data_IF_831132629601
#
_entry.id   IF_831132629601
#
_cell.length_a   1.000
_cell.length_b   1.000
_cell.length_c   1.000
_cell.angle_alpha   90.00
_cell.angle_beta   90.00
_cell.angle_gamma   90.00
#
_symmetry.space_group_name_H-M   'P 1'
#
loop_
_entity.id
_entity.type
_entity.pdbx_description
1 polymer ?
#
# COMPACT_ATOMS: atom_id res chain seq x y z
N UNK A 1 -1.61 -4.84 11.53
CA UNK A 1 -3.27 -5.27 10.58
C UNK A 1 -2.90 -4.92 9.29
N UNK A 2 -3.19 -5.85 8.37
CA UNK A 2 -2.93 -5.39 7.02
C UNK A 2 -3.74 -3.98 6.44
N UNK A 3 -2.43 -3.20 5.87
CA UNK A 3 -2.79 -1.83 5.28
C UNK A 3 -3.35 -2.21 4.12
N UNK A 4 -4.50 -1.13 3.95
CA UNK A 4 -5.64 -1.15 2.89
C UNK A 4 -5.59 0.06 2.21
N UNK A 5 -5.16 -0.44 0.79
CA UNK A 5 -4.96 1.06 -0.28
C UNK A 5 -6.02 1.58 -0.73
N UNK A 6 -6.28 2.22 -1.35
CA UNK A 6 -7.49 2.95 -2.55
C UNK A 6 -7.45 2.16 -3.19
N UNK A 7 -9.17 2.05 -3.95
CA UNK A 7 -8.74 1.11 -5.20
C UNK A 7 -8.06 1.66 -6.61
N UNK A 8 -7.30 1.04 -6.66
CA UNK A 8 -6.51 1.16 -7.80
C UNK A 8 -6.94 0.69 -9.05
N UNK A 9 -6.98 1.96 -10.68
CA UNK A 9 -7.53 0.83 -11.65
C UNK A 9 -6.07 0.25 -11.95
N UNK A 10 -6.80 -0.57 -13.17
CA UNK A 10 -6.20 -2.12 -13.95
C UNK A 10 -5.00 -1.63 -13.82
N UNK A 11 -4.45 -0.61 -14.54
CA UNK A 11 -3.23 -0.32 -14.86
C UNK A 11 -2.33 -0.03 -13.69
N UNK A 12 -2.66 0.77 -12.98
CA UNK A 12 -1.92 0.92 -11.64
C UNK A 12 -1.62 -0.35 -11.15
N UNK A 13 -2.79 -1.00 -10.90
CA UNK A 13 -2.28 -2.61 -10.31
C UNK A 13 -1.53 -3.41 -11.09
N UNK A 14 -1.45 -3.57 -12.07
CA UNK A 14 -0.34 -4.43 -12.95
C UNK A 14 0.91 -3.61 -13.48
N UNK A 15 1.02 -2.80 -13.13
CA UNK A 15 2.18 -1.82 -12.98
C UNK A 15 2.77 -2.33 -11.09
N UNK A 16 2.05 -2.18 -10.21
CA UNK A 16 2.36 -3.36 -8.78
C UNK A 16 2.88 -4.46 -9.05
N UNK A 17 2.23 -5.26 -9.96
CA UNK A 17 2.67 -6.64 -9.89
C UNK A 17 3.85 -7.10 -10.40
N UNK A 18 4.48 -6.31 -11.69
CA UNK A 18 5.54 -6.55 -12.45
C UNK A 18 6.83 -5.42 -11.79
N UNK A 19 6.90 -5.35 -10.64
CA UNK A 19 7.73 -4.72 -9.98
C UNK A 19 7.94 -3.19 -10.37
N UNK A 20 7.16 -2.53 -10.79
CA UNK A 20 6.57 -0.93 -10.75
C UNK A 20 5.88 -0.40 -10.07
N UNK A 21 5.76 0.56 -9.81
CA UNK A 21 5.34 1.32 -8.61
C UNK A 21 4.04 1.59 -8.17
N UNK A 22 3.33 1.39 -7.21
CA UNK A 22 2.08 2.27 -7.19
C UNK A 22 2.04 3.34 -5.64
N UNK A 23 1.51 4.09 -6.34
CA UNK A 23 1.02 5.05 -5.83
C UNK A 23 -0.54 5.24 -4.78
N UNK A 24 -0.55 4.61 -3.56
CA UNK A 24 -2.04 4.92 -2.46
C UNK A 24 -2.02 6.02 -1.25
N UNK A 25 -3.09 6.46 -0.91
CA UNK A 25 -3.63 7.40 0.00
C UNK A 25 -4.38 6.33 1.18
N UNK A 26 -3.77 6.10 2.04
CA UNK A 26 -4.65 5.35 3.24
C UNK A 26 -4.61 5.78 4.63
N UNK A 27 -6.08 5.61 5.17
CA UNK A 27 -5.90 6.46 6.28
C UNK A 27 -5.87 5.46 7.61
N UNK A 28 -4.90 5.72 8.26
CA UNK A 28 -4.21 4.59 9.33
C UNK A 28 -3.64 5.28 10.04
N UNK A 29 -3.22 5.21 11.94
CA UNK A 29 -2.66 5.62 12.95
C UNK A 29 -0.63 4.89 12.25
N UNK A 30 -0.59 6.15 12.00
CA UNK A 30 0.93 6.04 11.57
C UNK A 30 1.73 6.60 12.78
N UNK A 31 2.44 5.93 13.60
CA UNK A 31 3.14 6.42 14.48
C UNK A 31 2.06 7.31 15.49
N UNK A 32 1.11 6.61 16.05
CA UNK A 32 -0.16 6.78 17.33
C UNK A 32 -0.76 8.44 16.34
N UNK A 33 -0.67 8.63 15.69
CA UNK A 33 -1.47 9.59 14.63
C UNK A 33 -2.24 8.94 13.39
N UNK A 34 -3.79 9.15 13.76
CA UNK A 34 -4.32 8.97 12.51
C UNK A 34 -4.39 10.09 11.30
N UNK A 35 -3.63 9.42 9.99
CA UNK A 35 -3.26 10.12 9.03
C UNK A 35 -3.57 9.70 7.74
N UNK A 36 -4.03 10.23 7.06
CA UNK A 36 -4.01 10.00 5.17
C UNK A 36 -2.53 10.13 4.99
N UNK A 37 -1.88 8.94 4.75
CA UNK A 37 -0.61 9.15 4.19
C UNK A 37 -0.50 8.44 2.87
N UNK A 38 0.28 9.03 2.37
CA UNK A 38 1.03 8.64 0.96
C UNK A 38 2.09 7.26 0.98
N UNK A 39 1.61 6.47 0.24
CA UNK A 39 2.58 5.17 0.24
C UNK A 39 2.95 4.68 -1.42
N UNK A 40 3.90 4.32 -1.13
CA UNK A 40 5.08 4.34 -1.95
C UNK A 40 5.31 2.49 -1.72
N UNK A 41 4.67 1.39 -2.72
CA UNK A 41 4.69 -0.12 -2.59
C UNK A 41 6.21 -0.37 -3.79
N UNK A 42 6.79 -0.48 -3.36
CA UNK A 42 7.82 -1.76 -4.20
C UNK A 42 7.10 -3.50 -4.14
N UNK A 43 7.91 -4.12 -4.93
CA UNK A 43 7.19 -5.10 -4.56
C UNK A 43 6.28 -5.63 -3.65
N UNK A 44 4.61 -6.60 -4.40
CA UNK A 44 3.79 -6.42 -3.79
C UNK A 44 4.19 -7.36 -2.66
N UNK A 45 4.85 -8.76 -3.30
CA UNK A 45 5.51 -9.46 -2.29
C UNK A 45 4.45 -11.38 -2.70
N UNK A 46 4.00 -11.43 -2.04
CA UNK A 46 2.97 -12.95 -2.29
C UNK A 46 1.48 -12.71 -2.45
N UNK A 47 0.72 -13.24 -3.09
CA UNK A 47 -0.67 -12.95 -3.29
C UNK A 47 -1.31 -14.52 -2.61
N UNK A 48 -2.59 -13.92 -1.63
CA UNK A 48 -2.66 -14.45 -1.13
C UNK A 48 -4.37 -14.63 -0.88
N UNK A 49 -4.91 -15.72 -0.64
CA UNK A 49 -6.54 -15.56 -0.49
C UNK A 49 -6.76 -14.44 0.90
N UNK A 50 -7.42 -13.62 0.36
CA UNK A 50 -7.93 -12.85 1.50
C UNK A 50 -8.94 -13.15 2.61
N UNK A 51 -9.08 -13.55 3.75
CA UNK A 51 -10.26 -14.20 4.60
C UNK A 51 -10.82 -12.72 5.50
N UNK A 52 -11.18 -11.83 5.38
CA UNK A 52 -10.90 -10.73 6.30
C UNK A 52 -12.73 -10.47 6.03
N UNK A 53 -13.09 -9.48 6.90
CA UNK A 53 -14.22 -9.30 7.21
C UNK A 53 -15.46 -8.99 6.10
N UNK A 54 -15.08 -8.64 5.20
CA UNK A 54 -15.72 -8.01 4.40
C UNK A 54 -16.04 -8.14 2.72
N UNK A 55 -16.10 -9.51 2.19
CA UNK A 55 -16.31 -9.65 0.72
C UNK A 55 -17.07 -8.84 0.23
N UNK A 56 -17.15 -7.49 -0.14
CA UNK A 56 -18.02 -6.81 -1.09
C UNK A 56 -17.34 -7.15 -2.67
N UNK A 57 -18.79 -7.84 -2.65
CA UNK A 57 -18.82 -8.27 -4.11
C UNK A 57 -18.48 -7.19 -5.40
N UNK A 58 -18.59 -5.94 -5.00
CA UNK A 58 -18.25 -4.73 -5.50
C UNK A 58 -17.12 -4.21 -5.41
N UNK A 59 -16.02 -4.65 -4.73
CA UNK A 59 -14.72 -4.52 -4.56
C UNK A 59 -13.95 -5.73 -4.64
N UNK A 60 -13.20 -5.76 -5.73
CA UNK A 60 -12.25 -7.00 -5.83
C UNK A 60 -10.95 -6.57 -5.21
N UNK A 61 -10.64 -7.66 -3.77
CA UNK A 61 -9.68 -7.36 -3.15
C UNK A 61 -8.19 -8.34 -3.21
N UNK A 62 -7.06 -8.36 -3.14
CA UNK A 62 -6.15 -8.79 -3.74
C UNK A 62 -5.50 -8.49 -2.00
N UNK A 63 -4.92 -10.12 -1.74
CA UNK A 63 -3.94 -9.60 -0.47
C UNK A 63 -2.78 -10.09 -0.67
N UNK A 64 -1.52 -9.16 -0.18
CA UNK A 64 -0.40 -9.42 -0.48
C UNK A 64 0.36 -9.58 1.03
N UNK A 65 1.27 -10.43 0.82
CA UNK A 65 1.77 -11.02 2.09
C UNK A 65 3.26 -10.14 2.01
N UNK A 66 4.03 -9.38 3.06
CA UNK A 66 5.36 -9.02 2.84
C UNK A 66 5.72 -8.05 1.83
N UNK A 67 4.79 -7.04 0.96
CA UNK A 67 5.08 -5.95 0.39
C UNK A 67 5.75 -5.09 1.08
N UNK A 68 6.68 -4.11 0.34
CA UNK A 68 7.71 -3.16 1.02
C UNK A 68 6.71 -1.55 0.70
N UNK A 69 6.72 -1.09 2.04
CA UNK A 69 5.99 -0.19 1.72
C UNK A 69 7.29 1.07 2.46
N UNK A 70 7.04 2.22 1.77
CA UNK A 70 7.40 3.61 2.44
C UNK A 70 6.27 4.43 2.37
N UNK A 71 6.08 5.51 3.33
CA UNK A 71 5.29 6.21 3.54
C UNK A 71 5.89 8.03 3.54
N UNK A 72 4.92 8.59 3.17
CA UNK A 72 5.21 10.27 3.13
C UNK A 72 3.70 10.89 3.25
N UNK A 73 4.35 11.80 3.78
CA UNK A 73 3.64 12.56 4.32
C UNK A 73 2.83 13.61 3.06
N UNK A 74 3.34 13.93 2.29
CA UNK A 74 3.09 14.66 1.29
C UNK A 74 3.24 13.97 -0.33
N UNK A 75 2.68 13.99 -1.17
CA UNK A 75 2.98 13.60 -2.76
C UNK A 75 4.15 14.02 -3.25
N UNK A 76 4.42 15.33 -3.19
CA UNK A 76 5.91 16.01 -3.48
C UNK A 76 7.25 15.21 -3.19
N UNK A 77 6.95 15.01 -1.47
CA UNK A 77 7.74 14.19 -0.44
C UNK A 77 7.88 12.78 -0.97
N UNK A 78 6.73 12.29 -1.39
CA UNK A 78 6.78 10.53 -2.47
C UNK A 78 7.39 11.07 -3.11
N UNK A 79 7.31 12.23 -4.29
CA UNK A 79 7.85 11.93 -5.87
C UNK A 79 9.58 12.46 -5.48
N UNK A 80 10.03 12.82 -4.79
CA UNK A 80 11.34 13.37 -4.03
C UNK A 80 11.86 12.04 -3.15
N UNK A 81 11.60 11.29 -2.80
CA UNK A 81 12.54 9.93 -2.24
C UNK A 81 12.18 10.32 -0.71
N UNK A 82 11.49 11.63 -0.01
CA UNK A 82 11.43 11.65 1.09
C UNK A 82 10.31 11.04 2.06
N UNK A 83 11.01 9.76 2.58
CA UNK A 83 10.18 9.29 3.35
C UNK A 83 10.25 8.88 4.96
N UNK A 84 9.93 8.65 5.64
CA UNK A 84 9.03 8.89 7.02
C UNK A 84 9.92 7.57 7.75
N UNK A 85 9.80 7.20 6.60
CA UNK A 85 10.95 5.60 7.35
C UNK A 85 12.23 5.23 8.00
N UNK A 86 11.93 4.64 8.73
CA UNK A 86 13.72 4.63 9.58
C UNK A 86 14.94 4.31 8.66
N UNK A 87 15.29 5.54 8.90
CA UNK A 87 16.89 5.01 7.13
C UNK A 87 16.28 4.58 6.25
N UNK A 88 15.13 5.37 5.97
CA UNK A 88 15.17 5.27 4.32
C UNK A 88 14.68 3.39 3.89
N UNK A 89 14.40 2.87 5.06
CA UNK A 89 14.06 1.11 4.23
C UNK A 89 12.46 0.87 4.90
N UNK A 90 12.51 0.28 3.46
CA UNK A 90 10.65 0.09 3.79
C UNK A 90 10.02 -0.71 4.81
N UNK A 91 8.88 -0.15 5.04
CA UNK A 91 8.81 -1.16 6.08
C UNK A 91 7.81 -2.74 5.49
N UNK A 92 7.98 -4.16 5.91
CA UNK A 92 7.41 -4.89 5.21
C UNK A 92 6.04 -5.43 6.15
N UNK A 93 4.93 -5.40 5.91
CA UNK A 93 3.55 -5.54 5.71
C UNK A 93 2.71 -6.35 4.97
N UNK A 94 1.56 -6.63 5.25
CA UNK A 94 0.74 -7.22 4.64
C UNK A 94 -0.29 -6.14 4.24
N UNK A 95 -0.64 -6.38 2.74
CA UNK A 95 -1.40 -5.13 1.85
C UNK A 95 -2.58 -6.10 1.17
N UNK A 96 -3.49 -4.53 1.71
CA UNK A 96 -4.89 -5.18 0.76
C UNK A 96 -5.28 -4.10 -0.20
N UNK A 97 -5.04 -4.47 -1.56
CA UNK A 97 -5.12 -3.88 -2.73
C UNK A 97 -6.68 -3.68 -2.77
N UNK A 98 -7.71 -2.87 -2.99
CA UNK A 98 -8.63 -3.01 -3.75
C UNK A 98 -8.83 -2.38 -4.95
N UNK A 99 -9.40 -3.34 -5.99
CA UNK A 99 -10.08 -2.93 -7.30
C UNK A 99 -11.98 -2.44 -7.68
#
# INVERSE_FOLDING_TARGET
>A
MPIKIKALDEQEFNEAATGSYVYGKFSSYVENRYRTVYVYVENLGEEKPYSGKQNNDKTQYKFFVSGEIYYAETEEKLENGNFLNQGGLPYRDSIILLW
#
